data_IF_509775602089
#
_entry.id   IF_509775602089
#
_cell.length_a   1.000
_cell.length_b   1.000
_cell.length_c   1.000
_cell.angle_alpha   90.00
_cell.angle_beta   90.00
_cell.angle_gamma   90.00
#
_symmetry.space_group_name_H-M   'P 1'
#
loop_
_entity.id
_entity.type
_entity.pdbx_description
1 polymer ?
#
# COMPACT_ATOMS: atom_id res chain seq x y z
N UNK A 1 -50.46 28.13 5.11
CA UNK A 1 -49.47 29.10 4.69
C UNK A 1 -48.21 28.63 5.57
N UNK A 2 -47.51 27.34 5.21
CA UNK A 2 -46.55 26.68 6.11
C UNK A 2 -44.80 27.12 5.85
N UNK A 3 -44.62 27.87 6.99
CA UNK A 3 -43.29 28.13 6.60
C UNK A 3 -42.10 26.67 7.15
N UNK A 4 -41.29 26.42 5.99
CA UNK A 4 -40.06 25.97 6.28
C UNK A 4 -38.79 26.68 6.79
N UNK A 5 -38.06 26.37 7.60
CA UNK A 5 -37.44 26.70 8.58
C UNK A 5 -36.27 25.77 8.45
N UNK A 6 -35.01 25.59 7.72
CA UNK A 6 -34.20 24.46 7.67
C UNK A 6 -33.38 24.52 8.62
N UNK A 7 -32.84 23.65 9.47
CA UNK A 7 -32.19 23.75 10.87
C UNK A 7 -30.77 24.12 10.11
N UNK A 8 -30.44 25.41 10.76
CA UNK A 8 -28.75 25.58 10.96
C UNK A 8 -27.65 24.62 11.76
N UNK A 9 -27.02 23.89 11.10
CA UNK A 9 -26.15 23.03 11.53
C UNK A 9 -24.36 24.05 11.32
N UNK A 10 -24.40 24.18 12.32
CA UNK A 10 -22.67 24.92 12.45
C UNK A 10 -21.74 23.79 13.36
N UNK A 11 -20.60 23.38 13.03
CA UNK A 11 -20.10 22.22 14.06
C UNK A 11 -19.49 23.35 14.94
N UNK A 12 -19.49 23.31 16.36
CA UNK A 12 -18.67 24.04 17.32
C UNK A 12 -17.57 24.14 17.17
N UNK A 13 -16.93 25.32 17.26
CA UNK A 13 -15.50 25.83 17.70
C UNK A 13 -15.06 25.43 18.95
N UNK A 14 -14.23 24.43 19.17
CA UNK A 14 -13.32 24.54 19.66
C UNK A 14 -12.04 25.63 20.09
N UNK A 15 -12.51 26.31 21.07
CA UNK A 15 -11.26 27.90 21.46
C UNK A 15 -10.32 26.50 22.49
N UNK A 16 -9.21 26.36 21.90
CA UNK A 16 -8.34 26.07 22.80
C UNK A 16 -7.65 26.97 23.62
N UNK A 17 -7.80 26.97 25.19
CA UNK A 17 -7.02 27.67 26.02
C UNK A 17 -5.82 26.44 26.40
N UNK A 18 -5.32 27.42 25.73
CA UNK A 18 -3.37 26.73 26.32
C UNK A 18 -2.97 27.70 27.71
N UNK A 19 -4.05 26.69 28.53
CA UNK A 19 -2.99 26.90 30.23
C UNK A 19 -1.51 26.75 29.98
N UNK A 20 -0.52 27.00 30.05
CA UNK A 20 0.89 27.06 29.98
C UNK A 20 1.39 27.24 31.31
N UNK A 21 1.31 26.25 32.48
CA UNK A 21 2.04 26.72 33.83
C UNK A 21 2.66 25.60 34.12
N UNK A 22 4.01 26.72 33.47
CA UNK A 22 5.85 25.65 33.85
C UNK A 22 6.22 27.24 34.60
N UNK A 23 7.18 26.73 35.03
CA UNK A 23 8.04 27.36 35.21
C UNK A 23 9.44 26.06 36.08
N UNK A 24 10.58 26.12 35.83
CA UNK A 24 11.21 26.73 35.58
C UNK A 24 12.45 25.67 35.12
N UNK A 25 13.30 26.61 34.30
CA UNK A 25 14.80 26.79 33.97
C UNK A 25 16.01 25.75 34.43
N UNK A 26 16.29 24.93 33.81
CA UNK A 26 18.24 25.20 33.56
C UNK A 26 18.25 24.93 31.86
N UNK A 27 19.58 25.71 31.40
CA UNK A 27 20.31 26.18 30.74
C UNK A 27 21.77 25.95 30.39
N UNK A 28 22.15 26.07 29.69
CA UNK A 28 23.74 25.17 29.20
C UNK A 28 23.94 23.80 28.93
N UNK A 29 24.63 23.39 27.84
CA UNK A 29 25.36 24.09 27.39
C UNK A 29 25.33 23.56 25.11
N UNK A 30 25.91 25.01 24.29
CA UNK A 30 25.94 24.33 22.89
C UNK A 30 27.16 24.39 22.73
N UNK A 31 27.18 23.05 21.98
CA UNK A 31 28.43 22.95 20.63
C UNK A 31 27.84 22.67 19.10
N UNK A 32 27.51 23.80 18.33
CA UNK A 32 26.95 23.58 17.20
C UNK A 32 28.84 23.09 16.58
N UNK A 33 28.64 21.80 16.10
CA UNK A 33 29.87 22.09 14.85
C UNK A 33 29.12 21.97 13.82
N UNK A 34 29.45 23.36 13.32
CA UNK A 34 29.33 23.43 11.56
C UNK A 34 30.24 22.48 10.65
N UNK A 35 29.99 21.40 10.31
CA UNK A 35 30.66 20.84 8.96
C UNK A 35 30.85 21.25 7.94
N UNK A 36 30.89 22.31 7.24
CA UNK A 36 30.78 23.12 5.76
C UNK A 36 31.22 21.12 4.65
N UNK A 37 29.59 21.84 4.16
CA UNK A 37 29.44 21.00 2.71
C UNK A 37 30.55 20.37 1.90
N UNK A 38 29.89 19.06 2.12
CA UNK A 38 30.28 17.92 1.10
C UNK A 38 29.14 17.45 0.34
N UNK A 39 28.17 17.86 -0.16
CA UNK A 39 26.96 16.98 -1.18
C UNK A 39 27.72 16.26 -2.29
N UNK A 40 27.77 15.25 -2.52
CA UNK A 40 28.26 14.84 -3.46
C UNK A 40 27.61 14.94 -4.84
N UNK A 41 27.85 14.93 -5.83
CA UNK A 41 27.22 15.28 -7.35
C UNK A 41 26.60 14.45 -8.06
N UNK A 42 25.22 14.48 -8.49
CA UNK A 42 24.38 13.55 -8.54
C UNK A 42 24.56 13.33 -10.01
N UNK A 43 24.71 11.90 -9.89
CA UNK A 43 25.02 11.24 -11.48
C UNK A 43 24.02 11.75 -12.18
N UNK A 44 24.44 12.54 -13.70
CA UNK A 44 23.96 12.75 -14.76
C UNK A 44 23.07 11.43 -15.18
N UNK A 45 21.42 11.44 -15.23
CA UNK A 45 20.51 10.52 -15.97
C UNK A 45 21.34 10.57 -17.59
N UNK A 46 21.62 9.20 -18.33
CA UNK A 46 21.92 9.43 -19.24
C UNK A 46 20.55 9.21 -20.41
N UNK A 47 20.04 10.40 -20.92
CA UNK A 47 18.82 10.38 -21.68
C UNK A 47 19.47 9.76 -22.80
N UNK A 48 19.07 8.36 -23.28
CA UNK A 48 18.74 7.78 -24.49
C UNK A 48 17.41 7.30 -24.98
N UNK A 49 17.08 8.67 -25.49
CA UNK A 49 15.67 8.63 -26.33
C UNK A 49 16.46 7.92 -27.80
N UNK A 50 15.57 6.59 -27.61
CA UNK A 50 15.99 5.68 -29.12
C UNK A 50 14.48 4.92 -29.15
N UNK A 51 13.35 6.15 -30.06
CA UNK A 51 12.52 5.17 -29.88
C UNK A 51 12.52 4.75 -31.05
N UNK A 52 12.30 3.32 -30.84
CA UNK A 52 11.88 2.27 -32.26
C UNK A 52 10.61 2.45 -32.75
N UNK A 53 10.44 2.88 -34.16
CA UNK A 53 9.24 2.98 -34.79
C UNK A 53 8.93 1.57 -34.95
N UNK A 54 7.68 0.85 -34.21
CA UNK A 54 7.30 -0.82 -34.00
C UNK A 54 6.76 -0.56 -35.97
N UNK A 55 7.65 -1.81 -36.11
CA UNK A 55 7.38 -2.20 -37.93
C UNK A 55 6.23 -3.03 -37.71
N UNK A 56 5.06 -2.25 -37.76
CA UNK A 56 3.92 -2.60 -38.25
C UNK A 56 3.99 -3.25 -39.89
N UNK A 57 4.64 -4.21 -40.23
CA UNK A 57 4.61 -4.69 -41.36
C UNK A 57 3.55 -5.96 -41.66
N UNK A 58 2.19 -5.58 -40.75
CA UNK A 58 1.13 -6.49 -41.17
C UNK A 58 0.88 -7.13 -41.98
N UNK A 59 0.89 -7.93 -43.23
CA UNK A 59 0.57 -8.10 -44.22
C UNK A 59 -1.39 -8.05 -44.19
N UNK A 60 -1.40 -7.05 -45.41
CA UNK A 60 -3.10 -6.79 -45.20
C UNK A 60 -3.61 -7.89 -46.10
N UNK A 61 -2.74 -9.08 -46.69
CA UNK A 61 -3.15 -9.82 -47.64
C UNK A 61 -3.93 -10.76 -46.88
N UNK A 62 -5.22 -11.23 -46.47
CA UNK A 62 -6.02 -11.79 -46.11
C UNK A 62 -5.62 -13.18 -45.74
N UNK A 63 -5.24 -13.94 -45.05
CA UNK A 63 -4.59 -15.84 -45.56
C UNK A 63 -6.11 -16.45 -46.03
N UNK A 64 -5.55 -17.48 -46.70
CA UNK A 64 -6.83 -18.23 -47.55
C UNK A 64 -7.25 -19.41 -46.57
N UNK A 65 -8.19 -19.66 -45.85
CA UNK A 65 -8.27 -20.65 -45.11
C UNK A 65 -9.36 -21.86 -46.25
N UNK A 66 -8.45 -22.98 -46.08
CA UNK A 66 -8.69 -24.09 -46.39
C UNK A 66 -9.67 -25.49 -45.31
N UNK A 67 -10.18 -25.46 -46.12
CA UNK A 67 -11.20 -26.71 -45.18
C UNK A 67 -11.91 -27.89 -46.88
N UNK A 68 -11.79 -29.43 -45.85
CA UNK A 68 -12.30 -30.18 -46.90
C UNK A 68 -11.66 -30.30 -48.48
N UNK A 69 -10.88 -29.46 -48.76
CA UNK A 69 -10.26 -29.34 -50.47
C UNK A 69 -11.05 -27.76 -50.73
N UNK A 70 -11.59 -27.04 -49.94
CA UNK A 70 -12.42 -26.16 -50.46
C UNK A 70 -12.02 -24.69 -49.64
N UNK A 71 -11.21 -23.47 -50.14
CA UNK A 71 -11.45 -22.54 -49.81
C UNK A 71 -12.63 -22.02 -49.36
N UNK A 72 -12.25 -21.28 -47.66
CA UNK A 72 -13.65 -21.36 -46.71
C UNK A 72 -13.50 -19.63 -47.35
N UNK A 73 -14.81 -19.30 -47.66
CA UNK A 73 -15.39 -18.06 -47.74
C UNK A 73 -15.05 -16.96 -46.67
N UNK A 74 -14.68 -15.76 -47.07
CA UNK A 74 -14.67 -14.91 -45.74
C UNK A 74 -15.96 -14.83 -44.78
N UNK A 75 -15.85 -14.56 -43.88
CA UNK A 75 -17.24 -14.70 -43.15
C UNK A 75 -17.67 -13.25 -43.32
N UNK A 76 -19.04 -12.97 -43.75
CA UNK A 76 -19.73 -11.76 -44.11
C UNK A 76 -19.59 -10.80 -42.77
N UNK A 77 -19.05 -9.23 -42.62
CA UNK A 77 -19.33 -8.32 -42.00
C UNK A 77 -20.54 -8.07 -41.38
N UNK A 78 -21.32 -8.84 -40.93
CA UNK A 78 -22.24 -8.32 -40.79
C UNK A 78 -22.38 -6.42 -40.35
N UNK A 79 -23.24 -5.39 -40.77
CA UNK A 79 -23.02 -4.24 -40.64
C UNK A 79 -24.64 -4.21 -39.83
N UNK A 80 -23.70 -3.74 -38.68
CA UNK A 80 -25.15 -3.64 -37.09
C UNK A 80 -24.35 -2.34 -37.06
N UNK A 81 -25.01 -1.05 -37.63
CA UNK A 81 -24.83 0.44 -37.04
C UNK A 81 -24.43 0.49 -35.84
N UNK A 82 -23.76 0.64 -35.52
CA UNK A 82 -23.44 1.60 -33.30
C UNK A 82 -23.05 0.48 -32.78
N UNK A 83 -22.75 -0.65 -33.84
CA UNK A 83 -21.79 -1.86 -32.61
C UNK A 83 -20.42 -1.99 -32.64
N UNK A 84 -20.38 -1.35 -31.41
CA UNK A 84 -19.06 -1.28 -30.63
C UNK A 84 -18.43 -2.74 -30.98
N UNK A 85 -17.29 -3.55 -31.10
CA UNK A 85 -16.75 -4.28 -31.32
C UNK A 85 -16.78 -4.81 -29.72
N UNK A 86 -17.57 -6.09 -29.81
CA UNK A 86 -16.94 -6.65 -27.79
C UNK A 86 -15.73 -7.02 -28.22
N UNK A 87 -14.49 -5.91 -27.25
CA UNK A 87 -13.55 -6.58 -26.67
C UNK A 87 -13.57 -7.54 -26.16
N UNK A 88 -13.31 -8.84 -26.76
CA UNK A 88 -12.76 -9.92 -26.28
C UNK A 88 -11.72 -9.39 -24.90
N UNK A 89 -12.04 -8.86 -23.78
CA UNK A 89 -11.08 -9.03 -22.72
C UNK A 89 -11.36 -10.61 -22.48
N UNK A 90 -10.49 -11.35 -22.92
CA UNK A 90 -9.53 -12.46 -22.64
C UNK A 90 -9.20 -12.38 -20.83
N UNK A 91 -10.09 -12.07 -20.03
CA UNK A 91 -9.45 -11.82 -18.77
C UNK A 91 -8.48 -12.84 -18.24
N UNK A 92 -7.09 -13.07 -18.58
CA UNK A 92 -6.57 -13.90 -18.19
C UNK A 92 -6.43 -13.96 -16.74
N UNK A 93 -7.04 -14.98 -16.24
CA UNK A 93 -7.93 -15.64 -15.30
C UNK A 93 -6.37 -15.83 -14.08
N UNK A 94 -5.83 -16.58 -14.67
CA UNK A 94 -4.70 -17.24 -14.84
C UNK A 94 -3.43 -16.72 -14.71
N UNK A 95 -2.98 -15.30 -15.03
CA UNK A 95 -1.86 -15.19 -14.61
C UNK A 95 -1.50 -14.30 -13.61
N UNK A 96 -2.15 -14.35 -12.68
CA UNK A 96 -1.42 -14.53 -11.41
C UNK A 96 -2.01 -15.88 -10.30
N UNK A 97 -2.23 -16.61 -11.03
CA UNK A 97 -2.10 -18.21 -10.55
C UNK A 97 -0.90 -18.77 -10.32
N UNK A 98 -0.21 -18.29 -9.30
CA UNK A 98 1.24 -18.76 -8.66
C UNK A 98 0.81 -20.04 -8.19
N UNK A 99 1.28 -21.05 -8.30
CA UNK A 99 1.12 -22.24 -7.67
C UNK A 99 1.18 -22.77 -6.31
N UNK A 100 1.97 -22.02 -5.91
CA UNK A 100 2.76 -21.90 -4.50
C UNK A 100 2.63 -20.65 -3.47
N UNK A 101 1.58 -19.99 -3.51
CA UNK A 101 1.46 -19.83 -2.27
C UNK A 101 1.52 -20.54 -0.81
N UNK A 102 3.10 -20.29 -0.54
CA UNK A 102 3.24 -21.31 0.92
C UNK A 102 1.94 -20.91 1.90
N UNK A 103 1.49 -21.63 2.07
CA UNK A 103 -0.32 -21.52 2.93
C UNK A 103 1.18 -21.71 4.51
N UNK A 104 0.99 -20.23 4.85
CA UNK A 104 1.74 -20.44 6.04
C UNK A 104 1.11 -21.07 7.64
N UNK A 105 1.78 -22.18 7.96
CA UNK A 105 0.70 -22.51 9.11
C UNK A 105 0.45 -21.45 10.79
N UNK A 106 -1.05 -21.63 11.15
CA UNK A 106 -1.03 -20.37 12.00
C UNK A 106 0.02 -21.27 13.47
N UNK A 107 0.74 -20.58 14.97
CA UNK A 107 1.57 -20.19 15.04
C UNK A 107 0.75 -19.91 16.25
N UNK A 108 1.29 -20.60 17.35
CA UNK A 108 0.66 -20.62 18.88
C UNK A 108 1.10 -18.97 19.32
N UNK A 109 0.22 -18.30 20.05
CA UNK A 109 0.08 -17.07 20.92
C UNK A 109 1.79 -17.05 21.35
N UNK A 110 2.41 -16.03 21.69
CA UNK A 110 3.64 -15.69 22.24
C UNK A 110 3.21 -15.08 23.27
N UNK A 111 3.95 -15.27 24.66
CA UNK A 111 3.21 -14.67 25.96
C UNK A 111 4.12 -13.56 25.92
N UNK A 112 3.89 -12.19 26.87
CA UNK A 112 4.66 -11.15 26.98
C UNK A 112 5.90 -10.74 27.45
N UNK A 113 6.35 -11.36 28.25
CA UNK A 113 7.65 -11.87 28.01
C UNK A 113 8.57 -12.03 27.10
N UNK A 114 8.35 -12.92 26.23
CA UNK A 114 9.04 -13.58 24.94
C UNK A 114 8.67 -12.49 23.80
N UNK A 115 7.54 -11.51 23.74
CA UNK A 115 7.62 -10.52 23.12
C UNK A 115 8.76 -9.69 22.99
N UNK A 116 8.55 -9.05 24.73
CA UNK A 116 9.50 -7.88 24.64
C UNK A 116 10.84 -8.62 24.63
N UNK A 117 11.28 -9.69 25.10
CA UNK A 117 12.79 -10.12 25.00
C UNK A 117 13.04 -10.12 23.67
N UNK A 118 12.25 -10.52 22.65
CA UNK A 118 12.22 -10.45 20.76
C UNK A 118 12.63 -9.12 20.28
N UNK A 119 11.19 -8.34 20.63
CA UNK A 119 11.87 -6.90 20.64
C UNK A 119 12.81 -6.50 20.75
N UNK A 120 13.22 -6.17 22.44
CA UNK A 120 14.75 -6.24 22.40
C UNK A 120 15.96 -7.05 21.66
N UNK A 121 16.00 -8.27 21.29
CA UNK A 121 16.98 -8.76 20.39
C UNK A 121 16.75 -7.96 19.22
N UNK A 122 15.45 -7.70 18.78
CA UNK A 122 15.80 -6.72 17.03
C UNK A 122 16.08 -5.28 17.21
N UNK A 123 16.07 -4.84 18.97
CA UNK A 123 17.31 -3.59 19.21
C UNK A 123 15.28 -2.46 18.29
N UNK A 124 13.77 -2.97 18.91
CA UNK A 124 12.55 -2.24 18.20
C UNK A 124 12.51 -1.19 19.42
N UNK A 125 13.02 -1.94 20.71
CA UNK A 125 12.63 -1.10 22.00
C UNK A 125 13.88 -0.63 22.54
N UNK A 126 13.91 0.45 23.17
CA UNK A 126 14.94 0.75 23.92
C UNK A 126 14.96 -0.14 25.96
N UNK A 127 16.41 -0.97 26.15
CA UNK A 127 16.14 -1.90 26.88
C UNK A 127 15.28 -1.70 28.12
N UNK A 128 14.90 -0.25 28.24
CA UNK A 128 13.72 -0.34 29.67
C UNK A 128 12.80 -0.02 29.17
N UNK A 129 12.09 -0.06 28.15
CA UNK A 129 10.79 -0.09 27.36
C UNK A 129 10.08 -1.81 27.28
N UNK A 130 8.52 -1.75 27.07
CA UNK A 130 7.76 -2.47 27.40
C UNK A 130 7.02 -2.29 26.33
N UNK A 131 6.60 -3.57 25.37
CA UNK A 131 5.05 -3.52 24.21
C UNK A 131 4.25 -3.13 25.17
N UNK A 132 3.24 -2.39 24.46
CA UNK A 132 1.56 -2.16 25.03
C UNK A 132 1.27 -3.55 25.11
N UNK A 133 0.12 -3.49 25.84
CA UNK A 133 -0.43 -5.13 25.57
C UNK A 133 -1.07 -4.76 24.48
N UNK A 134 -1.94 -3.74 24.18
CA UNK A 134 -2.84 -4.05 22.80
C UNK A 134 -1.79 -4.27 21.23
N UNK A 135 -0.31 -4.01 21.51
CA UNK A 135 0.42 -4.18 20.69
C UNK A 135 0.55 -5.61 20.50
N UNK A 136 0.75 -6.62 21.53
CA UNK A 136 0.96 -8.00 22.11
C UNK A 136 -0.16 -8.78 21.27
N UNK A 137 -1.21 -8.18 21.76
CA UNK A 137 -2.72 -9.25 21.27
C UNK A 137 -2.53 -9.06 19.58
N UNK A 138 -2.69 -7.69 19.14
CA UNK A 138 -2.47 -7.35 17.57
C UNK A 138 -1.58 -8.43 17.13
N UNK A 139 -0.25 -8.43 17.18
CA UNK A 139 0.52 -9.45 17.05
C UNK A 139 0.29 -10.95 17.03
N UNK A 140 -0.37 -11.49 17.97
CA UNK A 140 -0.54 -12.56 18.22
C UNK A 140 -1.92 -12.82 17.29
N UNK A 141 -2.83 -12.37 17.76
CA UNK A 141 -4.21 -12.49 16.32
C UNK A 141 -3.51 -12.50 14.96
N UNK A 142 -2.43 -11.81 14.44
CA UNK A 142 -2.11 -11.89 13.22
C UNK A 142 -0.94 -13.23 13.02
N UNK A 143 -1.08 -13.93 14.02
CA UNK A 143 0.44 -15.21 14.41
C UNK A 143 -0.58 -16.15 14.32
N UNK A 144 -1.71 -15.99 15.00
CA UNK A 144 -3.21 -17.01 14.83
C UNK A 144 -3.27 -16.92 13.17
N UNK A 145 -3.99 -15.96 12.57
CA UNK A 145 -4.17 -16.12 11.11
C UNK A 145 -5.38 -16.57 11.25
N UNK A 146 -6.06 -16.00 12.20
CA UNK A 146 -7.46 -16.34 12.94
C UNK A 146 -8.59 -15.60 12.34
N UNK A 147 -8.06 -14.02 11.69
CA UNK A 147 -9.46 -12.85 11.13
C UNK A 147 -8.32 -11.88 10.60
N UNK A 148 -8.70 -11.04 9.94
CA UNK A 148 -8.53 -9.85 9.65
C UNK A 148 -8.15 -9.31 10.52
N UNK A 149 -7.16 -7.96 10.67
CA UNK A 149 -6.79 -7.40 11.90
C UNK A 149 -7.34 -5.92 11.66
N UNK A 150 -7.74 -4.89 12.48
CA UNK A 150 -8.02 -3.69 12.09
C UNK A 150 -7.58 -3.17 13.96
N UNK A 151 -6.75 -1.86 14.00
CA UNK A 151 -6.13 -1.47 15.26
C UNK A 151 -6.76 -0.21 15.13
N UNK A 152 -7.83 0.21 16.09
CA UNK A 152 -7.88 1.89 16.20
C UNK A 152 -7.32 2.11 17.98
N UNK A 153 -5.99 3.01 17.82
CA UNK A 153 -5.49 3.86 18.76
C UNK A 153 -5.42 5.21 18.21
N UNK A 154 -4.77 5.59 19.59
CA UNK A 154 -4.73 7.46 19.31
C UNK A 154 -3.40 7.45 18.47
N UNK A 155 -2.99 8.86 18.11
CA UNK A 155 -1.93 8.70 17.36
C UNK A 155 -0.50 8.98 18.39
N UNK A 156 0.77 8.37 18.13
CA UNK A 156 1.69 8.30 18.83
C UNK A 156 1.71 7.42 20.12
N UNK A 157 0.67 6.20 19.49
CA UNK A 157 0.89 4.88 21.07
C UNK A 157 1.61 3.53 19.93
N UNK A 158 2.43 4.36 19.06
CA UNK A 158 3.60 2.73 18.15
C UNK A 158 2.38 2.16 17.90
N UNK A 159 0.91 2.47 16.68
CA UNK A 159 0.43 1.30 15.99
C UNK A 159 1.45 0.64 14.72
N UNK A 160 2.72 1.64 14.50
CA UNK A 160 3.67 1.50 13.06
C UNK A 160 4.64 0.20 13.70
N UNK A 161 4.82 0.44 15.36
CA UNK A 161 5.60 -1.00 15.65
C UNK A 161 5.08 -2.28 15.32
N UNK A 162 3.30 -2.62 15.36
CA UNK A 162 2.80 -4.15 14.84
C UNK A 162 3.62 -4.53 13.47
N UNK A 163 3.99 -3.49 12.44
CA UNK A 163 4.27 -4.23 11.28
C UNK A 163 5.81 -4.63 11.33
N UNK A 164 6.59 -4.13 12.30
CA UNK A 164 8.00 -4.34 12.61
C UNK A 164 8.16 -5.49 13.31
N UNK A 165 7.03 -6.04 14.16
CA UNK A 165 6.98 -7.31 15.18
C UNK A 165 7.06 -8.57 14.11
N UNK A 166 6.21 -8.16 12.74
CA UNK A 166 5.50 -9.40 12.41
C UNK A 166 6.67 -9.58 11.37
#
# INVERSE_FOLDING_TARGET
>A
MSENIPPINTPPTQSRKCVCDAPLTLILQSVLVFHDDIVPPIPATPKNTTITPYHLSRSTKATKQWRNGFEKPPKPLGYIPYATPKRQSQTQHNLFNTEHTMVLEPMDPLAAPEWNLLARRMSLLPESATLHEFQMQAVNLVLERTDDLMVIAPTGKGKSLLWSLL
#
